data_IF_497534321046
#
_entry.id   IF_497534321046
#
_cell.length_a   1.000
_cell.length_b   1.000
_cell.length_c   1.000
_cell.angle_alpha   90.00
_cell.angle_beta   90.00
_cell.angle_gamma   90.00
#
_symmetry.space_group_name_H-M   'P 1'
#
loop_
_entity.id
_entity.type
_entity.pdbx_description
1 polymer ?
#
# COMPACT_ATOMS: atom_id res chain seq x y z
N UNK A 1 -62.98 75.55 -7.83
CA UNK A 1 -63.29 76.78 -6.93
C UNK A 1 -62.32 76.60 -5.26
N UNK A 2 -61.49 76.97 -5.04
CA UNK A 2 -60.83 76.77 -3.98
C UNK A 2 -61.62 77.41 -3.02
N UNK A 3 -62.49 77.25 -2.01
CA UNK A 3 -62.94 77.88 -0.89
C UNK A 3 -62.07 77.94 0.03
N UNK A 4 -61.77 79.18 0.49
CA UNK A 4 -60.87 80.18 1.54
C UNK A 4 -61.41 79.92 2.80
N UNK A 5 -61.46 78.75 3.50
CA UNK A 5 -61.75 78.39 4.81
C UNK A 5 -61.74 79.40 5.86
N UNK A 6 -60.14 80.07 5.68
CA UNK A 6 -59.83 81.50 6.72
C UNK A 6 -60.85 82.79 6.39
N UNK A 7 -60.69 82.84 5.36
CA UNK A 7 -61.70 84.10 5.13
C UNK A 7 -63.35 83.88 5.13
N UNK A 8 -63.78 82.52 5.43
CA UNK A 8 -65.15 82.61 5.94
C UNK A 8 -65.44 82.28 7.68
N UNK A 9 -63.91 82.06 8.30
CA UNK A 9 -63.49 81.56 9.15
C UNK A 9 -63.66 83.07 9.91
N UNK A 10 -63.16 84.08 9.42
CA UNK A 10 -63.04 85.80 10.34
C UNK A 10 -64.26 86.14 9.93
N UNK A 11 -65.24 85.68 8.00
CA UNK A 11 -66.04 86.67 8.43
C UNK A 11 -67.13 86.53 9.55
N UNK A 12 -67.27 84.93 9.52
CA UNK A 12 -68.39 84.25 10.32
C UNK A 12 -68.07 84.46 11.99
N UNK A 13 -66.83 84.69 12.28
CA UNK A 13 -66.36 84.90 13.79
C UNK A 13 -66.91 86.18 14.39
N UNK A 14 -67.31 86.07 15.80
CA UNK A 14 -67.85 87.51 16.40
C UNK A 14 -67.07 88.55 16.16
N UNK A 15 -67.46 89.63 15.78
CA UNK A 15 -66.85 90.74 15.61
C UNK A 15 -66.66 91.84 17.00
N UNK A 16 -65.28 92.28 16.96
CA UNK A 16 -65.05 93.06 18.21
C UNK A 16 -65.91 93.99 18.24
N UNK A 17 -66.21 95.02 19.85
CA UNK A 17 -67.27 95.94 19.73
C UNK A 17 -66.39 97.31 19.12
N UNK A 18 -67.21 97.87 18.41
CA UNK A 18 -66.49 99.23 17.39
C UNK A 18 -66.11 100.20 18.76
N UNK A 19 -65.41 101.01 17.98
CA UNK A 19 -64.92 102.35 18.82
C UNK A 19 -65.59 103.71 18.58
N UNK A 20 -65.62 104.12 19.61
CA UNK A 20 -66.68 105.59 19.69
C UNK A 20 -65.63 106.57 19.10
N UNK A 21 -66.35 107.26 17.32
CA UNK A 21 -65.96 108.06 16.35
C UNK A 21 -65.50 109.33 17.34
N UNK A 22 -66.40 109.85 18.18
CA UNK A 22 -65.71 110.74 18.76
C UNK A 22 -64.64 110.83 20.20
N UNK A 23 -65.10 109.61 20.69
CA UNK A 23 -63.56 109.59 21.55
C UNK A 23 -62.70 108.67 21.82
N UNK A 24 -62.61 107.55 20.87
CA UNK A 24 -62.08 106.26 20.72
C UNK A 24 -61.99 105.02 22.05
N UNK A 25 -63.04 105.59 22.59
CA UNK A 25 -63.07 104.49 23.65
C UNK A 25 -64.19 103.28 23.00
N UNK A 26 -64.08 102.03 23.49
CA UNK A 26 -65.04 101.21 23.37
C UNK A 26 -66.39 101.16 23.66
N UNK A 27 -67.13 100.98 22.33
CA UNK A 27 -68.47 101.14 23.28
C UNK A 27 -69.35 100.04 23.57
N UNK A 28 -70.30 100.49 24.54
CA UNK A 28 -71.19 99.07 24.98
C UNK A 28 -72.26 98.88 24.35
N UNK A 29 -73.48 97.44 24.14
CA UNK A 29 -73.89 97.04 24.17
C UNK A 29 -75.18 97.69 24.49
N UNK A 30 -75.90 98.54 23.63
CA UNK A 30 -77.67 99.69 24.47
C UNK A 30 -78.64 98.45 23.93
N UNK A 31 -78.72 97.96 22.70
CA UNK A 31 -79.98 97.12 22.48
C UNK A 31 -79.09 95.87 21.18
N UNK A 32 -79.78 94.34 21.56
CA UNK A 32 -79.65 93.56 21.26
C UNK A 32 -81.48 93.23 20.45
N UNK A 33 -81.79 93.29 19.27
CA UNK A 33 -82.50 92.81 18.91
C UNK A 33 -82.43 91.30 17.07
N UNK A 34 -82.04 90.74 17.44
CA UNK A 34 -82.19 89.92 16.45
C UNK A 34 -80.16 89.71 15.71
N UNK A 35 -80.24 89.89 14.80
CA UNK A 35 -78.97 90.39 14.00
C UNK A 35 -78.80 91.55 14.12
N UNK A 36 -79.05 92.61 14.80
CA UNK A 36 -79.01 94.14 14.76
C UNK A 36 -78.75 94.36 16.55
N UNK A 37 -77.13 94.64 16.31
CA UNK A 37 -76.60 95.71 17.73
C UNK A 37 -76.40 97.09 17.52
N UNK A 38 -77.42 97.79 18.31
CA UNK A 38 -76.84 98.96 18.73
C UNK A 38 -76.13 99.02 19.89
N UNK A 39 -74.55 99.68 19.53
CA UNK A 39 -73.78 100.50 20.89
C UNK A 39 -73.74 101.48 20.67
N UNK A 40 -73.46 101.78 22.23
CA UNK A 40 -72.90 103.85 22.56
C UNK A 40 -72.09 104.12 23.24
N UNK A 41 -71.40 104.73 23.12
CA UNK A 41 -70.72 105.41 23.94
C UNK A 41 -71.37 106.04 25.46
N UNK A 42 -71.75 105.48 26.53
CA UNK A 42 -72.24 105.82 27.26
C UNK A 42 -71.18 106.78 28.27
N UNK A 43 -69.76 106.94 27.87
CA UNK A 43 -69.22 107.73 28.35
C UNK A 43 -68.57 107.15 30.64
N UNK A 44 -69.33 105.80 30.81
CA UNK A 44 -69.01 105.41 31.52
C UNK A 44 -68.03 104.64 31.72
N UNK A 45 -67.00 104.65 32.69
CA UNK A 45 -65.93 103.55 33.42
C UNK A 45 -66.45 102.90 34.37
N UNK A 46 -65.67 101.66 34.45
CA UNK A 46 -66.50 100.65 35.48
C UNK A 46 -65.32 100.47 36.20
N UNK A 47 -65.07 100.67 37.59
CA UNK A 47 -63.96 100.59 38.23
C UNK A 47 -64.44 99.71 39.06
N UNK A 48 -63.50 99.64 40.66
CA UNK A 48 -63.66 99.07 42.07
C UNK A 48 -64.34 100.12 42.73
N UNK A 49 -64.56 101.37 42.49
CA UNK A 49 -65.43 102.30 42.99
C UNK A 49 -66.59 102.68 42.53
N UNK A 50 -67.31 102.12 41.43
CA UNK A 50 -68.67 102.19 40.54
C UNK A 50 -68.35 102.74 39.51
N UNK A 51 -69.78 103.04 38.84
CA UNK A 51 -69.69 103.80 37.79
C UNK A 51 -69.77 105.17 37.88
N UNK A 52 -68.48 105.82 37.20
CA UNK A 52 -68.26 107.03 37.02
C UNK A 52 -68.23 107.61 36.37
N UNK A 53 -68.76 108.44 35.46
CA UNK A 53 -68.81 108.96 34.13
C UNK A 53 -67.58 110.16 33.69
N UNK A 54 -66.75 110.10 32.59
CA UNK A 54 -65.80 111.05 32.25
C UNK A 54 -65.87 112.56 32.35
N UNK A 55 -65.34 113.31 33.21
CA UNK A 55 -65.95 114.44 33.80
C UNK A 55 -66.64 115.81 32.28
N UNK A 56 -67.90 116.21 32.60
CA UNK A 56 -68.34 116.84 31.43
C UNK A 56 -69.45 115.78 30.64
N UNK A 57 -69.81 114.27 30.65
CA UNK A 57 -70.56 113.39 30.59
C UNK A 57 -71.52 112.88 31.81
N UNK A 58 -72.78 112.54 30.88
CA UNK A 58 -73.76 112.36 31.77
C UNK A 58 -74.50 110.94 30.95
N UNK A 59 -75.21 110.54 31.67
CA UNK A 59 -76.29 108.87 31.03
C UNK A 59 -77.24 109.50 30.23
N UNK A 60 -77.09 109.26 28.91
CA UNK A 60 -77.84 109.60 27.24
C UNK A 60 -77.09 111.52 27.38
N UNK A 61 -76.15 111.79 27.26
CA UNK A 61 -75.89 113.04 26.88
C UNK A 61 -76.01 112.66 25.36
N UNK A 62 -75.41 114.12 24.79
CA UNK A 62 -75.32 114.53 23.75
C UNK A 62 -74.54 113.53 22.61
N UNK A 63 -72.78 113.05 23.56
CA UNK A 63 -72.31 112.09 22.84
C UNK A 63 -73.01 111.14 22.84
N UNK A 64 -73.65 110.42 23.98
CA UNK A 64 -74.44 109.38 23.81
C UNK A 64 -75.19 109.03 22.45
N UNK A 65 -75.72 110.48 22.52
CA UNK A 65 -77.01 110.34 21.17
C UNK A 65 -76.20 110.53 19.54
N UNK A 66 -74.95 111.10 19.42
CA UNK A 66 -74.42 111.26 18.46
C UNK A 66 -73.42 110.08 18.21
N UNK A 67 -73.04 109.13 19.13
CA UNK A 67 -72.04 108.20 19.49
C UNK A 67 -72.93 106.65 18.79
N UNK A 68 -74.57 106.40 18.89
CA UNK A 68 -74.63 105.39 18.50
C UNK A 68 -74.59 104.98 16.91
N UNK A 69 -74.13 103.45 17.31
CA UNK A 69 -74.04 103.10 15.79
C UNK A 69 -75.10 101.44 15.99
N UNK A 70 -75.46 101.40 14.71
CA UNK A 70 -76.33 99.65 14.66
C UNK A 70 -75.10 99.04 13.41
N UNK A 71 -74.75 97.82 14.38
CA UNK A 71 -74.17 97.20 13.41
C UNK A 71 -74.94 95.97 12.84
N UNK A 72 -74.32 95.12 12.11
CA UNK A 72 -75.73 93.88 11.68
C UNK A 72 -74.50 92.67 12.09
N UNK A 73 -74.53 92.26 13.29
CA UNK A 73 -74.48 90.43 13.28
C UNK A 73 -74.47 90.19 12.27
N UNK A 74 -72.92 89.07 11.82
CA UNK A 74 -73.28 88.11 10.19
C UNK A 74 -72.40 86.71 11.06
N UNK A 75 -72.34 87.17 12.14
CA UNK A 75 -71.84 85.63 12.95
C UNK A 75 -72.62 84.56 13.00
N UNK A 76 -72.16 83.87 12.75
CA UNK A 76 -72.83 82.03 12.13
C UNK A 76 -72.15 80.78 13.36
N UNK A 77 -72.27 80.95 14.73
CA UNK A 77 -71.67 79.66 15.20
C UNK A 77 -71.90 77.91 14.66
N UNK A 78 -72.75 78.22 13.95
CA UNK A 78 -73.00 76.53 12.67
C UNK A 78 -72.38 76.64 11.91
N UNK A 79 -71.91 77.64 10.97
CA UNK A 79 -70.91 77.35 9.86
C UNK A 79 -69.26 77.74 10.34
N UNK A 80 -69.36 78.04 11.37
CA UNK A 80 -67.89 77.58 12.39
C UNK A 80 -67.86 76.03 12.38
N UNK A 81 -68.61 75.58 12.86
CA UNK A 81 -68.94 74.15 13.16
C UNK A 81 -68.50 72.99 12.16
N UNK A 82 -69.62 73.66 10.99
CA UNK A 82 -69.29 72.95 9.88
C UNK A 82 -67.78 72.72 9.30
N UNK A 83 -67.08 74.06 9.58
CA UNK A 83 -65.83 74.45 8.88
C UNK A 83 -64.99 73.31 9.61
N UNK A 84 -64.92 73.36 11.10
CA UNK A 84 -64.06 72.28 12.01
C UNK A 84 -64.34 70.80 11.58
N UNK A 85 -65.43 70.59 11.70
CA UNK A 85 -66.00 69.24 11.19
C UNK A 85 -65.00 68.98 9.35
N UNK A 86 -65.44 69.60 8.57
CA UNK A 86 -64.39 69.79 7.39
C UNK A 86 -63.50 69.52 7.23
N UNK A 87 -62.12 70.25 8.10
CA UNK A 87 -61.08 69.87 8.24
C UNK A 87 -61.12 68.73 9.53
N UNK A 88 -61.67 68.60 9.81
CA UNK A 88 -61.19 67.17 10.65
C UNK A 88 -61.31 66.21 9.32
N UNK A 89 -62.91 66.09 8.53
CA UNK A 89 -62.70 64.97 7.79
C UNK A 89 -61.78 64.90 6.83
N UNK A 90 -61.00 65.74 6.15
CA UNK A 90 -59.99 66.14 5.35
C UNK A 90 -58.68 65.56 6.17
N UNK A 91 -58.36 66.02 7.40
CA UNK A 91 -57.45 65.80 8.52
C UNK A 91 -57.38 63.95 8.25
N UNK A 92 -58.60 63.17 8.25
CA UNK A 92 -59.11 61.88 8.31
C UNK A 92 -58.19 61.44 6.89
N UNK A 93 -58.57 61.89 5.89
CA UNK A 93 -58.70 61.40 4.31
C UNK A 93 -57.22 61.52 4.22
N UNK A 94 -56.82 62.42 4.20
CA UNK A 94 -55.17 62.91 4.43
C UNK A 94 -54.19 61.80 4.99
N UNK A 95 -54.83 61.54 5.93
CA UNK A 95 -54.01 60.27 7.30
C UNK A 95 -54.04 59.30 6.48
N UNK A 96 -55.72 59.17 6.24
CA UNK A 96 -55.83 57.74 5.12
C UNK A 96 -54.54 57.37 3.93
N UNK A 97 -54.84 58.11 3.31
CA UNK A 97 -54.25 58.11 1.99
C UNK A 97 -52.45 58.17 2.08
N UNK A 98 -52.59 58.93 3.06
CA UNK A 98 -50.65 59.09 3.82
C UNK A 98 -49.76 56.96 3.95
N UNK A 99 -51.19 56.62 4.94
CA UNK A 99 -51.24 55.25 4.86
C UNK A 99 -51.42 54.20 4.28
N UNK A 100 -52.23 54.36 3.40
CA UNK A 100 -52.37 53.64 2.03
C UNK A 100 -50.64 54.12 1.25
N UNK A 101 -50.16 55.35 0.92
CA UNK A 101 -49.10 55.41 0.20
C UNK A 101 -47.86 54.39 1.27
N UNK A 102 -48.29 54.33 2.27
CA UNK A 102 -46.96 54.00 3.06
C UNK A 102 -46.90 52.58 2.51
N UNK A 103 -48.03 51.39 2.84
CA UNK A 103 -48.18 50.57 2.71
C UNK A 103 -47.90 49.83 1.20
N UNK A 104 -48.57 50.85 0.15
CA UNK A 104 -48.10 50.56 -1.40
C UNK A 104 -46.45 50.59 -1.27
N UNK A 105 -45.95 51.35 -0.69
CA UNK A 105 -44.05 51.41 -0.92
C UNK A 105 -43.55 50.57 -0.18
N UNK A 106 -44.17 49.56 1.03
CA UNK A 106 -43.91 48.61 1.65
C UNK A 106 -44.17 47.60 0.70
N UNK A 107 -44.82 47.40 -0.25
CA UNK A 107 -45.62 45.81 -0.87
C UNK A 107 -44.57 46.26 -1.96
N UNK A 108 -44.54 47.31 -3.04
CA UNK A 108 -43.15 47.52 -3.73
C UNK A 108 -41.75 47.00 -3.27
N UNK A 109 -41.43 47.61 -2.61
CA UNK A 109 -39.87 46.96 -2.09
C UNK A 109 -40.19 45.34 -1.55
N UNK A 110 -41.06 44.94 -0.89
CA UNK A 110 -41.18 43.77 -1.11
C UNK A 110 -41.31 42.98 -2.13
N UNK A 111 -42.07 43.15 -3.29
CA UNK A 111 -42.05 43.05 -4.62
C UNK A 111 -40.74 42.64 -4.73
N UNK A 112 -39.64 43.80 -5.18
CA UNK A 112 -38.16 43.91 -5.76
C UNK A 112 -37.35 42.99 -4.58
N UNK A 113 -37.18 42.73 -3.35
CA UNK A 113 -36.55 41.77 -2.64
C UNK A 113 -37.07 40.55 -3.18
N UNK A 114 -38.16 40.19 -3.29
CA UNK A 114 -38.74 38.76 -3.40
C UNK A 114 -38.59 38.65 -4.98
N UNK A 115 -38.13 39.44 -6.21
CA UNK A 115 -37.70 39.51 -7.37
C UNK A 115 -36.30 38.65 -7.41
N UNK A 116 -35.81 39.89 -6.79
CA UNK A 116 -34.11 39.67 -6.68
C UNK A 116 -33.91 38.07 -5.58
N UNK A 117 -34.76 37.76 -4.43
CA UNK A 117 -34.46 36.82 -4.73
C UNK A 117 -34.70 35.40 -5.15
N UNK A 118 -35.80 35.46 -5.90
CA UNK A 118 -35.95 34.44 -7.27
C UNK A 118 -35.23 34.75 -8.30
N UNK A 119 -34.32 35.28 -8.98
CA UNK A 119 -33.28 35.65 -9.82
C UNK A 119 -32.10 35.12 -8.77
N UNK A 120 -31.96 34.93 -7.80
CA UNK A 120 -30.38 34.17 -7.09
C UNK A 120 -30.89 32.65 -6.77
N UNK A 121 -32.47 32.27 -6.75
CA UNK A 121 -32.93 30.87 -6.69
C UNK A 121 -32.29 30.23 -8.04
N UNK A 122 -33.21 31.14 -9.07
CA UNK A 122 -32.42 30.34 -10.42
C UNK A 122 -31.39 30.41 -10.63
N UNK A 123 -30.76 31.08 -10.50
CA UNK A 123 -29.13 31.25 -10.85
C UNK A 123 -28.44 30.15 -9.99
N UNK A 124 -28.97 29.59 -8.70
CA UNK A 124 -28.28 28.64 -8.28
C UNK A 124 -28.77 26.99 -8.16
N UNK A 125 -29.84 26.92 -8.86
CA UNK A 125 -30.45 26.48 -9.76
C UNK A 125 -29.84 25.69 -11.01
N UNK A 126 -29.35 26.62 -11.83
CA UNK A 126 -28.72 26.20 -12.62
C UNK A 126 -27.25 26.01 -13.07
N UNK A 127 -26.30 26.50 -11.61
CA UNK A 127 -25.45 25.80 -10.95
C UNK A 127 -25.63 24.52 -11.15
N UNK A 128 -26.70 24.28 -9.69
CA UNK A 128 -26.30 23.41 -9.47
C UNK A 128 -26.82 21.84 -10.61
N UNK A 129 -27.87 22.09 -11.65
CA UNK A 129 -27.97 21.75 -12.63
C UNK A 129 -26.80 20.85 -13.54
N UNK A 130 -26.03 22.21 -13.72
CA UNK A 130 -24.25 21.99 -14.59
C UNK A 130 -23.47 20.92 -13.95
N UNK A 131 -23.51 21.15 -12.25
CA UNK A 131 -22.27 20.50 -11.23
C UNK A 131 -23.22 18.71 -11.22
N UNK A 132 -24.47 18.53 -11.59
CA UNK A 132 -25.32 17.66 -11.24
C UNK A 132 -24.55 16.85 -12.77
N UNK A 133 -25.00 17.25 -13.85
CA UNK A 133 -24.39 16.33 -15.14
C UNK A 133 -22.56 16.21 -15.20
N UNK A 134 -21.71 17.26 -14.32
CA UNK A 134 -20.33 17.17 -14.46
C UNK A 134 -19.94 15.33 -13.47
N UNK A 135 -20.85 15.76 -12.23
CA UNK A 135 -20.58 14.56 -11.30
C UNK A 135 -21.19 13.32 -12.11
N UNK A 136 -22.38 13.51 -12.98
CA UNK A 136 -23.01 11.73 -13.47
C UNK A 136 -21.56 11.97 -14.56
N UNK A 137 -21.11 12.84 -15.18
CA UNK A 137 -20.15 12.42 -16.61
C UNK A 137 -18.45 11.78 -15.71
N UNK A 138 -18.29 12.53 -14.65
CA UNK A 138 -17.16 12.30 -13.85
C UNK A 138 -17.78 10.14 -13.42
N UNK A 139 -18.89 9.98 -13.06
CA UNK A 139 -19.28 8.88 -12.71
C UNK A 139 -19.11 7.75 -13.47
N UNK A 140 -19.44 8.36 -14.84
CA UNK A 140 -19.75 7.11 -15.67
C UNK A 140 -18.32 7.23 -16.55
N UNK A 141 -16.94 7.79 -16.57
CA UNK A 141 -16.02 7.85 -16.97
C UNK A 141 -15.55 6.64 -15.77
N UNK A 142 -15.91 6.79 -14.31
CA UNK A 142 -14.75 5.92 -13.43
C UNK A 142 -15.03 4.62 -13.96
N UNK A 143 -17.29 4.18 -14.01
CA UNK A 143 -17.11 3.12 -14.42
C UNK A 143 -16.96 2.72 -15.68
N UNK A 144 -16.66 3.65 -16.97
CA UNK A 144 -15.98 2.61 -17.44
C UNK A 144 -14.77 2.71 -17.69
N UNK A 145 -13.70 3.22 -17.22
CA UNK A 145 -12.05 2.54 -16.68
C UNK A 145 -12.21 1.50 -15.79
N UNK A 146 -12.99 1.17 -14.88
CA UNK A 146 -13.16 0.31 -14.02
C UNK A 146 -13.80 -0.91 -15.02
N UNK A 147 -14.80 -0.75 -16.11
CA UNK A 147 -15.00 -1.84 -17.06
C UNK A 147 -13.49 -2.32 -17.83
N UNK A 148 -12.79 -1.42 -18.04
CA UNK A 148 -11.51 -1.30 -19.21
C UNK A 148 -10.56 -2.17 -18.24
N UNK A 149 -10.03 -1.62 -16.62
CA UNK A 149 -9.62 -2.66 -15.84
C UNK A 149 -9.92 -4.04 -15.76
N UNK A 150 -11.16 -4.26 -15.59
CA UNK A 150 -12.04 -5.35 -15.57
C UNK A 150 -11.26 -6.32 -16.60
N UNK A 151 -11.76 -6.23 -17.83
CA UNK A 151 -11.23 -6.64 -19.11
C UNK A 151 -9.65 -7.13 -19.16
N UNK A 152 -9.05 -6.08 -18.98
CA UNK A 152 -7.48 -5.76 -19.13
C UNK A 152 -7.17 -6.80 -17.89
N UNK A 153 -7.64 -6.94 -16.70
CA UNK A 153 -7.21 -8.48 -15.70
C UNK A 153 -7.25 -9.60 -16.41
N UNK A 154 -8.70 -9.66 -16.96
CA UNK A 154 -9.32 -10.90 -17.30
C UNK A 154 -8.70 -11.63 -18.49
N UNK A 155 -7.73 -10.56 -19.35
CA UNK A 155 -7.04 -11.08 -20.58
C UNK A 155 -6.04 -11.42 -19.36
N UNK A 156 -5.07 -10.45 -18.92
CA UNK A 156 -3.55 -11.02 -18.46
C UNK A 156 -3.38 -11.91 -17.47
N UNK A 157 -4.95 -12.12 -16.98
CA UNK A 157 -5.21 -13.95 -16.18
C UNK A 157 -4.91 -14.50 -16.92
N UNK A 158 -5.58 -14.61 -18.11
CA UNK A 158 -6.10 -16.14 -19.29
C UNK A 158 -4.20 -15.67 -19.93
N UNK A 159 -3.56 -14.73 -20.19
CA UNK A 159 -2.02 -14.57 -20.51
C UNK A 159 -1.22 -15.37 -20.03
N UNK A 160 -1.55 -15.31 -18.06
CA UNK A 160 -0.34 -15.78 -17.15
C UNK A 160 -0.91 -17.33 -17.24
N UNK A 161 -2.08 -17.76 -16.87
CA UNK A 161 -2.82 -19.55 -17.47
C UNK A 161 -2.24 -19.97 -18.19
N UNK A 162 -1.98 -19.27 -19.66
CA UNK A 162 -1.43 -19.74 -20.65
C UNK A 162 -0.27 -19.88 -20.55
N UNK A 163 0.68 -18.62 -19.95
CA UNK A 163 2.04 -18.82 -19.47
C UNK A 163 2.33 -20.15 -18.84
N UNK A 164 2.03 -20.02 -17.67
CA UNK A 164 2.13 -21.35 -16.48
C UNK A 164 1.46 -22.38 -17.35
N UNK A 165 0.81 -22.76 -17.86
CA UNK A 165 0.81 -24.11 -18.87
C UNK A 165 1.97 -24.47 -20.10
N UNK A 166 2.14 -23.32 -20.75
CA UNK A 166 3.51 -23.52 -21.15
C UNK A 166 5.05 -23.96 -20.58
N UNK A 167 5.19 -22.70 -19.27
CA UNK A 167 6.16 -23.49 -18.21
C UNK A 167 5.80 -24.81 -17.62
N UNK A 168 5.00 -25.38 -17.52
CA UNK A 168 4.50 -26.68 -16.92
C UNK A 168 4.76 -27.54 -17.65
N UNK A 169 4.59 -27.17 -18.95
CA UNK A 169 5.30 -28.24 -20.13
C UNK A 169 7.14 -28.26 -20.54
N UNK A 170 7.47 -26.89 -20.06
CA UNK A 170 9.32 -26.92 -20.24
C UNK A 170 9.90 -27.23 -18.84
N UNK A 171 8.87 -27.29 -17.97
CA UNK A 171 9.66 -27.83 -16.25
C UNK A 171 10.05 -29.39 -16.29
N UNK A 172 9.62 -29.93 -17.65
CA UNK A 172 9.67 -31.53 -17.18
C UNK A 172 11.51 -31.71 -16.92
N UNK A 173 11.90 -31.68 -15.83
CA UNK A 173 13.22 -32.02 -15.31
C UNK A 173 13.91 -33.33 -16.15
N UNK A 174 14.79 -33.11 -17.36
CA UNK A 174 14.94 -33.86 -17.72
C UNK A 174 17.19 -33.58 -17.77
N UNK A 175 17.91 -34.82 -16.70
CA UNK A 175 18.92 -34.73 -16.83
C UNK A 175 19.76 -35.04 -18.60
N UNK A 176 20.62 -34.46 -18.96
CA UNK A 176 21.33 -35.52 -19.61
C UNK A 176 22.05 -37.08 -19.96
N UNK A 177 22.01 -37.01 -18.71
CA UNK A 177 22.44 -38.24 -17.89
C UNK A 177 21.87 -38.19 -16.50
N UNK A 178 21.13 -39.97 -16.64
CA UNK A 178 21.00 -39.84 -14.92
C UNK A 178 21.80 -39.75 -13.70
N UNK A 179 21.08 -38.78 -12.94
CA UNK A 179 22.44 -38.39 -11.53
C UNK A 179 22.86 -40.14 -10.59
N UNK A 180 21.81 -40.79 -11.04
CA UNK A 180 21.97 -42.26 -9.52
C UNK A 180 23.25 -43.30 -10.32
N UNK A 181 22.68 -43.45 -11.85
CA UNK A 181 23.10 -44.58 -12.63
C UNK A 181 24.36 -44.14 -13.69
N UNK A 182 24.09 -42.52 -14.03
CA UNK A 182 25.48 -42.18 -14.81
C UNK A 182 24.58 -42.87 -16.27
N UNK A 183 23.31 -43.66 -16.69
CA UNK A 183 22.56 -43.70 -17.89
C UNK A 183 22.83 -42.14 -18.63
N UNK A 184 22.69 -42.68 -20.03
CA UNK A 184 22.29 -41.32 -20.81
C UNK A 184 20.80 -41.69 -21.15
N UNK A 185 20.37 -40.26 -21.37
CA UNK A 185 19.10 -39.94 -21.54
C UNK A 185 18.22 -40.78 -23.08
N UNK A 186 17.30 -41.16 -23.04
CA UNK A 186 16.85 -42.13 -24.52
C UNK A 186 15.55 -41.40 -24.81
N UNK A 187 14.56 -41.75 -23.95
CA UNK A 187 13.29 -40.78 -24.86
C UNK A 187 12.12 -40.50 -23.28
N UNK A 188 11.05 -40.17 -23.63
CA UNK A 188 10.01 -40.17 -22.92
C UNK A 188 9.25 -41.62 -23.17
N UNK A 189 8.43 -42.02 -22.24
CA UNK A 189 7.86 -43.27 -22.05
C UNK A 189 6.28 -42.60 -21.06
N UNK A 190 4.90 -42.83 -21.22
CA UNK A 190 4.29 -42.91 -20.84
C UNK A 190 3.91 -44.59 -19.58
N UNK A 191 4.30 -44.19 -18.50
CA UNK A 191 4.01 -44.73 -17.22
C UNK A 191 2.69 -44.99 -16.36
N UNK A 192 1.84 -46.16 -16.21
CA UNK A 192 0.71 -46.15 -15.89
C UNK A 192 0.55 -45.44 -14.55
N UNK A 193 1.57 -45.23 -13.67
CA UNK A 193 1.81 -44.61 -12.36
C UNK A 193 2.46 -43.25 -12.72
N UNK A 194 3.06 -43.08 -13.00
CA UNK A 194 4.35 -41.92 -13.09
C UNK A 194 4.03 -41.08 -14.03
N UNK A 195 2.87 -41.14 -15.18
CA UNK A 195 2.97 -40.74 -15.89
C UNK A 195 3.88 -40.32 -17.33
N UNK A 196 4.14 -39.66 -18.18
CA UNK A 196 5.21 -39.45 -18.69
C UNK A 196 6.69 -39.42 -18.53
N UNK A 197 7.09 -40.22 -18.18
CA UNK A 197 8.74 -40.54 -17.50
C UNK A 197 9.88 -40.66 -18.67
N UNK A 198 10.76 -39.69 -18.23
CA UNK A 198 11.83 -39.98 -19.10
C UNK A 198 13.11 -40.80 -19.05
N UNK A 199 12.67 -41.86 -19.88
CA UNK A 199 14.09 -43.01 -19.64
C UNK A 199 15.32 -42.91 -20.16
N UNK A 200 16.64 -43.54 -19.45
CA UNK A 200 17.55 -43.39 -19.50
C UNK A 200 18.28 -44.60 -19.75
N UNK A 201 19.20 -45.12 -20.94
CA UNK A 201 19.71 -46.58 -20.99
C UNK A 201 19.80 -46.25 -22.24
N UNK A 202 19.50 -47.72 -23.38
CA UNK A 202 19.63 -47.34 -25.04
C UNK A 202 18.80 -48.37 -25.19
N UNK A 203 18.90 -48.94 -26.74
CA UNK A 203 18.02 -48.97 -27.14
C UNK A 203 17.14 -50.74 -26.84
N UNK A 204 17.86 -51.41 -26.58
CA UNK A 204 16.89 -52.78 -25.80
C UNK A 204 15.87 -52.33 -24.34
N UNK A 205 16.96 -52.25 -23.78
CA UNK A 205 16.17 -51.75 -22.41
C UNK A 205 16.56 -50.13 -22.28
N UNK A 206 15.53 -49.86 -21.32
CA UNK A 206 15.42 -47.97 -20.99
C UNK A 206 14.74 -48.16 -19.61
N UNK A 207 15.29 -47.31 -18.74
CA UNK A 207 15.03 -47.29 -17.19
C UNK A 207 14.79 -45.92 -16.47
N UNK A 208 13.28 -45.69 -15.93
CA UNK A 208 13.41 -44.86 -15.05
C UNK A 208 14.15 -44.39 -14.23
N UNK A 209 14.87 -42.56 -13.79
CA UNK A 209 15.67 -42.25 -12.75
C UNK A 209 15.13 -43.24 -11.29
N UNK A 210 16.16 -43.97 -10.58
CA UNK A 210 16.31 -44.83 -9.65
C UNK A 210 15.40 -43.75 -8.49
N UNK A 211 14.16 -44.06 -7.84
CA UNK A 211 14.11 -44.00 -6.43
C UNK A 211 14.47 -44.56 -5.17
N UNK A 212 14.42 -43.46 -4.37
CA UNK A 212 14.66 -44.51 -2.98
C UNK A 212 13.83 -44.72 -2.39
N UNK A 213 13.52 -46.18 -1.87
CA UNK A 213 12.56 -46.75 -0.75
C UNK A 213 12.83 -46.11 0.68
N UNK A 214 11.75 -46.99 1.68
CA UNK A 214 11.86 -46.76 2.95
C UNK A 214 12.76 -47.38 3.58
N UNK A 215 13.44 -48.35 2.86
CA UNK A 215 14.34 -49.25 2.94
C UNK A 215 15.76 -48.69 2.93
N UNK A 216 15.97 -47.74 2.57
CA UNK A 216 16.97 -46.89 1.63
C UNK A 216 17.74 -47.68 0.40
N UNK A 217 17.00 -48.10 -0.13
CA UNK A 217 17.56 -49.12 -1.30
C UNK A 217 17.09 -48.63 -2.52
N UNK A 218 18.05 -48.08 -3.53
CA UNK A 218 17.42 -47.70 -5.07
C UNK A 218 16.86 -48.56 -6.06
N UNK A 219 15.87 -48.80 -6.23
CA UNK A 219 15.18 -49.56 -7.26
C UNK A 219 14.79 -48.44 -8.63
N UNK A 220 14.74 -49.39 -9.97
CA UNK A 220 13.74 -48.35 -11.01
C UNK A 220 12.93 -49.41 -11.61
N UNK A 221 12.46 -48.89 -12.59
CA UNK A 221 11.30 -49.37 -13.41
C UNK A 221 12.04 -49.69 -14.93
N UNK A 222 12.04 -50.94 -15.87
CA UNK A 222 12.53 -51.29 -16.89
C UNK A 222 11.47 -51.12 -17.53
N UNK A 223 11.73 -50.27 -19.45
CA UNK A 223 10.71 -50.61 -19.80
C UNK A 223 12.10 -51.71 -20.90
N UNK A 224 11.28 -52.68 -21.32
CA UNK A 224 11.80 -53.77 -22.08
C UNK A 224 11.23 -52.91 -23.93
N UNK A 225 12.09 -52.69 -24.68
CA UNK A 225 11.93 -52.42 -25.86
C UNK A 225 11.47 -53.42 -27.32
N UNK A 226 11.72 -54.32 -26.83
CA UNK A 226 11.59 -55.62 -27.28
C UNK A 226 10.14 -56.06 -27.38
N UNK A 227 9.64 -56.19 -26.36
CA UNK A 227 8.05 -56.67 -26.00
C UNK A 227 7.49 -55.67 -25.66
N UNK A 228 8.09 -54.00 -25.95
CA UNK A 228 7.24 -52.75 -26.02
C UNK A 228 6.43 -52.27 -24.53
N UNK A 229 6.93 -52.84 -23.20
CA UNK A 229 5.98 -52.72 -21.95
C UNK A 229 6.90 -52.53 -21.12
N UNK A 230 6.53 -52.18 -19.53
CA UNK A 230 7.33 -52.29 -18.73
C UNK A 230 7.59 -53.60 -17.83
N UNK A 231 8.80 -53.88 -17.43
CA UNK A 231 8.80 -55.21 -16.68
C UNK A 231 9.30 -54.74 -15.37
N UNK A 232 9.01 -55.27 -14.18
CA UNK A 232 9.45 -55.57 -13.19
C UNK A 232 10.81 -54.95 -12.56
N UNK A 233 10.91 -54.00 -11.53
CA UNK A 233 12.18 -53.25 -11.03
C UNK A 233 13.10 -53.90 -11.04
N UNK A 234 14.36 -53.39 -11.41
CA UNK A 234 15.73 -53.73 -11.29
C UNK A 234 16.56 -52.64 -9.68
N UNK A 235 16.87 -53.59 -8.79
CA UNK A 235 17.69 -53.69 -7.97
C UNK A 235 18.97 -53.02 -8.27
N UNK A 236 19.03 -51.72 -7.84
CA UNK A 236 20.49 -51.02 -8.39
C UNK A 236 21.70 -51.38 -7.59
N UNK A 237 22.00 -52.23 -6.32
CA UNK A 237 22.70 -52.03 -5.46
C UNK A 237 24.06 -51.13 -4.78
N UNK A 238 23.16 -49.87 -5.20
CA UNK A 238 23.74 -48.90 -4.79
C UNK A 238 23.35 -48.81 -3.19
N UNK A 239 24.02 -48.16 -2.54
CA UNK A 239 23.55 -47.65 -1.45
C UNK A 239 24.20 -46.28 -0.87
N UNK A 240 23.34 -45.25 -0.31
CA UNK A 240 24.31 -44.04 0.46
C UNK A 240 24.65 -44.16 1.20
N UNK A 241 25.89 -44.48 1.74
CA UNK A 241 26.93 -44.09 2.43
C UNK A 241 26.76 -42.45 3.43
N UNK A 242 26.51 -42.70 4.38
CA UNK A 242 26.78 -40.99 5.35
C UNK A 242 28.15 -40.69 4.97
N UNK A 243 27.97 -39.32 5.65
CA UNK A 243 29.75 -38.52 5.42
C UNK A 243 30.48 -39.60 6.76
N UNK A 244 30.06 -39.81 8.11
CA UNK A 244 30.16 -40.67 8.91
C UNK A 244 31.09 -42.17 8.43
N UNK A 245 30.10 -43.05 7.75
CA UNK A 245 30.87 -44.32 7.22
C UNK A 245 31.81 -43.87 6.36
N UNK A 246 31.80 -42.43 5.18
CA UNK A 246 32.55 -42.59 4.05
C UNK A 246 34.29 -41.76 4.96
N UNK A 247 33.56 -41.11 5.93
CA UNK A 247 35.36 -40.53 6.62
C UNK A 247 35.80 -41.83 6.75
N UNK A 248 35.25 -43.47 8.02
CA UNK A 248 35.81 -44.44 8.08
C UNK A 248 36.13 -45.18 7.16
N UNK A 249 35.84 -44.98 5.83
CA UNK A 249 36.77 -45.99 4.71
C UNK A 249 37.68 -44.90 4.30
N UNK A 250 37.50 -43.83 4.13
CA UNK A 250 38.69 -43.32 3.82
C UNK A 250 40.22 -44.04 5.16
N UNK A 251 39.53 -43.33 6.46
CA UNK A 251 40.75 -44.00 7.23
C UNK A 251 40.90 -45.08 6.95
N UNK A 252 40.41 -46.03 6.71
CA UNK A 252 40.78 -47.20 6.59
C UNK A 252 41.66 -47.83 5.44
N UNK A 253 41.03 -46.85 4.69
CA UNK A 253 42.14 -46.54 3.08
C UNK A 253 43.61 -46.50 3.43
N UNK A 254 43.98 -45.26 4.38
CA UNK A 254 44.93 -44.49 4.69
C UNK A 254 45.70 -45.48 5.78
N UNK A 255 45.30 -46.38 5.85
CA UNK A 255 45.75 -47.34 7.36
C UNK A 255 46.33 -48.62 6.55
N UNK A 256 45.09 -49.11 5.31
CA UNK A 256 46.04 -49.77 4.15
C UNK A 256 46.78 -49.51 3.48
N UNK A 257 46.95 -48.43 2.91
CA UNK A 257 47.78 -47.98 2.16
C UNK A 257 49.39 -47.97 3.29
N UNK A 258 49.04 -47.39 4.34
CA UNK A 258 50.24 -47.25 5.50
C UNK A 258 50.98 -48.84 5.38
N UNK A 259 50.40 -49.53 5.69
CA UNK A 259 50.26 -51.11 6.07
C UNK A 259 50.85 -51.40 4.87
N UNK A 260 50.61 -51.67 3.38
CA UNK A 260 51.18 -51.60 2.12
C UNK A 260 52.58 -50.95 2.26
N UNK A 261 52.58 -49.64 2.43
CA UNK A 261 53.99 -49.34 2.31
C UNK A 261 55.41 -49.56 3.40
N UNK A 262 54.77 -50.42 4.38
CA UNK A 262 55.46 -50.79 5.12
C UNK A 262 56.51 -52.52 5.05
N UNK A 263 55.53 -52.52 4.13
CA UNK A 263 55.32 -54.12 3.18
C UNK A 263 56.81 -53.86 2.21
N UNK A 264 58.25 -54.50 2.70
CA UNK A 264 59.33 -54.71 2.08
C UNK A 264 59.29 -55.40 0.67
N UNK A 265 59.02 -54.95 -0.52
CA UNK A 265 58.90 -56.25 -1.39
C UNK A 265 60.26 -56.25 -2.20
N UNK A 266 60.98 -57.42 -2.32
CA UNK A 266 61.90 -58.28 -3.09
C UNK A 266 61.87 -57.17 -4.72
N UNK A 267 63.38 -56.67 -4.95
CA UNK A 267 63.65 -56.30 -6.58
C UNK A 267 63.85 -57.77 -7.84
N UNK A 268 63.37 -57.36 -8.62
CA UNK A 268 63.19 -58.55 -9.63
C UNK A 268 64.83 -58.85 -9.95
N UNK A 269 64.57 -60.32 -9.73
CA UNK A 269 66.59 -60.95 -9.51
C UNK A 269 66.39 -60.91 -7.88
N UNK A 270 66.28 -60.25 -6.77
CA UNK A 270 66.66 -60.99 -5.52
C UNK A 270 65.41 -61.68 -5.01
N UNK A 271 66.27 -62.23 -4.14
CA UNK A 271 65.61 -63.22 -2.58
C UNK A 271 65.41 -62.76 -1.71
N UNK A 272 64.17 -61.78 -0.79
CA UNK A 272 64.18 -60.90 -0.02
C UNK A 272 63.35 -62.34 1.23
N UNK A 273 64.20 -62.12 2.22
CA UNK A 273 63.96 -63.46 3.13
C UNK A 273 63.90 -62.38 4.50
N UNK A 274 62.84 -62.37 4.92
CA UNK A 274 62.41 -61.77 6.35
C UNK A 274 62.00 -62.41 7.43
N UNK A 275 63.20 -62.33 8.66
CA UNK A 275 62.79 -63.31 9.68
C UNK A 275 62.25 -62.51 11.07
N UNK A 276 61.43 -62.34 11.23
CA UNK A 276 60.59 -62.30 12.42
C UNK A 276 60.25 -63.06 13.74
N UNK A 277 59.72 -62.07 14.65
CA UNK A 277 60.02 -62.86 16.20
C UNK A 277 60.15 -61.90 17.08
N UNK A 278 60.25 -62.41 18.57
CA UNK A 278 60.18 -61.70 19.52
C UNK A 278 61.63 -61.70 20.47
N UNK A 279 62.28 -60.28 20.72
CA UNK A 279 63.79 -60.29 21.02
C UNK A 279 64.11 -61.27 22.03
N UNK A 280 65.14 -61.97 21.62
CA UNK A 280 65.61 -63.34 22.24
C UNK A 280 65.48 -64.77 21.85
N UNK A 281 64.15 -65.07 20.94
CA UNK A 281 63.75 -66.01 20.38
C UNK A 281 65.36 -66.75 19.02
N UNK A 282 66.68 -66.27 19.16
CA UNK A 282 67.32 -66.79 18.17
C UNK A 282 67.21 -66.44 16.77
N UNK A 283 66.25 -65.09 16.68
CA UNK A 283 66.61 -64.64 15.07
C UNK A 283 67.75 -64.66 14.34
N UNK A 284 69.19 -64.28 15.34
CA UNK A 284 69.94 -63.32 14.63
C UNK A 284 70.88 -64.65 14.35
N UNK A 285 70.42 -65.74 14.87
CA UNK A 285 71.11 -67.20 14.63
C UNK A 285 71.14 -67.89 13.50
N UNK A 286 69.17 -67.89 13.49
CA UNK A 286 69.43 -68.55 12.24
C UNK A 286 69.77 -67.20 10.93
N UNK A 287 69.58 -65.84 11.31
CA UNK A 287 69.71 -65.13 10.27
C UNK A 287 71.27 -65.40 9.61
N UNK A 288 72.17 -65.36 11.25
CA UNK A 288 73.74 -65.79 10.45
C UNK A 288 74.02 -67.12 10.00
N UNK A 289 73.47 -68.26 10.09
CA UNK A 289 73.56 -69.42 9.65
C UNK A 289 73.05 -69.16 8.28
N UNK A 290 72.00 -68.16 7.95
CA UNK A 290 71.87 -68.12 6.31
C UNK A 290 72.77 -67.67 5.77
N UNK A 291 73.44 -66.39 6.03
CA UNK A 291 74.53 -65.50 5.65
C UNK A 291 75.60 -66.28 5.64
N UNK A 292 76.21 -67.53 6.28
CA UNK A 292 77.13 -68.28 6.12
C UNK A 292 77.02 -69.11 5.57
N UNK A 293 76.01 -69.60 5.20
CA UNK A 293 75.85 -70.72 3.85
C UNK A 293 75.51 -70.49 2.84
N UNK A 294 75.19 -68.76 2.63
CA UNK A 294 74.84 -68.17 1.21
C UNK A 294 76.58 -67.42 0.36
N UNK A 295 77.48 -66.67 1.87
CA UNK A 295 78.51 -66.79 1.46
C UNK A 295 79.27 -68.01 0.90
N UNK A 296 79.45 -68.87 1.66
CA UNK A 296 79.97 -70.34 1.42
C UNK A 296 79.85 -70.65 -0.17
N UNK A 297 78.64 -70.67 -0.34
CA UNK A 297 78.21 -70.65 -1.86
C UNK A 297 78.40 -69.84 -3.17
N UNK A 298 78.82 -68.60 -2.44
CA UNK A 298 79.64 -67.64 -3.32
C UNK A 298 78.33 -66.62 -3.84
N UNK A 299 77.11 -66.75 -3.25
CA UNK A 299 75.92 -65.46 -3.38
C UNK A 299 76.38 -64.46 -2.01
N UNK A 300 76.15 -63.40 -2.90
CA UNK A 300 76.76 -61.87 -2.31
C UNK A 300 75.30 -61.95 -1.44
N UNK A 301 75.49 -61.07 -0.11
CA UNK A 301 74.31 -61.19 1.19
C UNK A 301 74.46 -59.99 1.78
N UNK A 302 73.76 -58.90 2.19
CA UNK A 302 73.53 -57.75 2.35
C UNK A 302 72.42 -58.28 3.81
N UNK A 303 73.21 -57.80 4.96
CA UNK A 303 72.02 -57.91 6.63
C UNK A 303 72.21 -56.56 6.79
N UNK A 304 70.58 -55.67 6.51
CA UNK A 304 69.97 -54.50 6.88
C UNK A 304 70.08 -54.97 8.55
N UNK A 305 70.17 -53.68 9.72
CA UNK A 305 70.16 -53.63 10.86
C UNK A 305 70.83 -54.61 11.69
N UNK A 306 71.76 -55.77 11.56
CA UNK A 306 72.00 -56.50 12.32
C UNK A 306 73.41 -56.16 13.00
N UNK A 307 73.88 -55.24 12.64
CA UNK A 307 75.31 -55.06 13.38
C UNK A 307 74.91 -54.85 14.97
N UNK A 308 73.83 -54.32 15.32
CA UNK A 308 73.98 -53.97 16.81
C UNK A 308 73.95 -55.48 17.79
N UNK A 309 73.38 -56.52 17.14
CA UNK A 309 73.14 -57.77 17.88
C UNK A 309 73.90 -58.74 17.35
N UNK A 310 74.70 -58.19 16.23
CA UNK A 310 75.88 -59.30 15.93
C UNK A 310 77.02 -59.30 17.43
N UNK A 311 76.98 -58.49 17.30
CA UNK A 311 78.28 -57.96 18.20
C UNK A 311 77.85 -58.05 19.98
N UNK A 312 76.46 -58.26 20.39
CA UNK A 312 76.14 -58.61 22.01
C UNK A 312 76.41 -60.41 21.72
N UNK A 313 76.17 -60.92 20.48
CA UNK A 313 76.18 -62.25 20.83
C UNK A 313 77.46 -63.20 20.57
N UNK A 314 78.74 -62.55 19.81
CA UNK A 314 79.76 -62.78 19.99
C UNK A 314 79.59 -63.89 18.39
N UNK A 315 78.88 -63.29 17.56
CA UNK A 315 78.98 -63.80 16.18
C UNK A 315 79.99 -63.23 15.17
N UNK A 316 81.41 -63.58 15.72
CA UNK A 316 82.15 -63.15 14.77
C UNK A 316 83.36 -64.59 13.94
N UNK A 317 82.07 -64.45 12.74
CA UNK A 317 82.34 -65.86 12.30
C UNK A 317 82.96 -65.91 11.08
N UNK A 318 84.46 -64.87 11.29
CA UNK A 318 85.80 -64.96 10.78
C UNK A 318 86.47 -66.39 10.39
N UNK A 319 86.48 -66.76 11.67
CA UNK A 319 87.11 -68.21 11.87
C UNK A 319 86.69 -69.47 11.82
N UNK A 320 85.54 -69.64 11.62
CA UNK A 320 84.47 -70.39 11.04
C UNK A 320 84.41 -70.49 9.04
N UNK A 321 84.64 -69.02 8.59
CA UNK A 321 85.29 -69.07 7.11
C UNK A 321 86.18 -70.07 6.60
N UNK A 322 87.31 -70.37 7.53
CA UNK A 322 88.16 -71.19 7.19
C UNK A 322 88.16 -72.48 7.65
N UNK A 323 87.28 -72.81 8.12
CA UNK A 323 86.73 -74.27 8.35
C UNK A 323 86.41 -74.54 7.09
N UNK A 324 85.60 -73.63 6.11
CA UNK A 324 84.84 -74.07 5.19
C UNK A 324 85.60 -73.46 3.96
N UNK A 325 86.63 -73.47 3.65
CA UNK A 325 87.62 -73.86 2.62
C UNK A 325 87.66 -74.82 1.69
N UNK A 326 87.41 -74.85 0.63
CA UNK A 326 87.27 -76.48 -0.04
C UNK A 326 88.48 -76.28 -1.09
N UNK A 327 89.48 -77.70 -0.60
CA UNK A 327 90.29 -77.72 -1.27
C UNK A 327 89.45 -78.71 -2.60
N UNK A 328 89.95 -78.16 -3.96
CA UNK A 328 89.28 -78.84 -5.12
C UNK A 328 90.59 -79.59 -5.31
N UNK A 329 90.50 -81.01 -5.74
CA UNK A 329 91.47 -81.65 -6.58
C UNK A 329 90.81 -82.36 -7.89
N UNK A 330 91.30 -81.51 -8.60
CA UNK A 330 90.90 -81.46 -10.26
C UNK A 330 92.29 -82.64 -10.66
N UNK A 331 91.76 -84.13 -10.76
CA UNK A 331 92.08 -85.05 -12.06
C UNK A 331 91.37 -85.23 -13.53
N UNK A 332 92.63 -84.99 -13.93
CA UNK A 332 92.21 -85.44 -15.76
C UNK A 332 92.98 -86.47 -15.92
N UNK A 333 91.82 -87.26 -16.96
CA UNK A 333 92.16 -88.70 -17.17
C UNK A 333 91.64 -88.62 -18.58
N UNK A 334 92.68 -89.17 -19.40
CA UNK A 334 92.43 -88.80 -20.91
C UNK A 334 92.32 -90.05 -21.56
N UNK A 335 91.08 -90.42 -22.36
CA UNK A 335 90.72 -91.77 -22.29
C UNK A 335 91.17 -91.40 -23.92
N UNK A 336 91.66 -92.44 -24.74
CA UNK A 336 91.83 -92.32 -25.80
C UNK A 336 90.78 -93.14 -27.17
N UNK A 337 89.77 -91.92 -27.78
CA UNK A 337 89.42 -92.75 -28.96
C UNK A 337 89.80 -93.79 -29.03
N UNK A 338 88.83 -94.48 -29.26
CA UNK A 338 88.76 -95.99 -29.82
C UNK A 338 87.89 -95.56 -31.64
N UNK A 339 88.69 -96.18 -32.35
CA UNK A 339 88.58 -96.03 -33.86
C UNK A 339 87.05 -96.88 -34.22
N UNK A 340 85.83 -96.35 -34.50
CA UNK A 340 84.57 -96.84 -35.29
C UNK A 340 83.23 -97.15 -35.08
N UNK A 341 82.65 -95.82 -34.04
CA UNK A 341 81.47 -95.66 -33.54
C UNK A 341 80.90 -94.86 -34.76
N UNK A 342 80.15 -94.79 -35.95
CA UNK A 342 79.49 -93.99 -36.88
C UNK A 342 78.05 -94.19 -36.08
N UNK A 343 77.66 -92.88 -35.78
CA UNK A 343 76.33 -92.35 -34.90
C UNK A 343 75.48 -93.12 -36.38
N UNK A 344 74.48 -93.63 -35.95
CA UNK A 344 73.52 -93.59 -37.14
C UNK A 344 72.23 -92.96 -36.49
N UNK A 345 72.30 -91.66 -37.23
CA UNK A 345 70.83 -91.09 -36.88
C UNK A 345 69.47 -91.04 -37.32
N UNK A 346 68.63 -91.58 -35.95
CA UNK A 346 67.05 -91.19 -35.95
C UNK A 346 66.63 -90.95 -35.06
#
# INVERSE_FOLDING_TARGET
MTIDKQALRERYSPKPAPECHICGKEMTIQRMSASQITYGCTGATYDDKGCHYTEGRSIADDHYKQSRVTVVDVSDPDVLALLDELDSANGYASAYEAEKWHYHGLAESEGERADRAEKRVSELECIATDYGVKFQKAQDALKHQALLHKSQMEAAEKRLAGLSKAASVNSQWKPDVCPVTGRKFFMWIEHETLGYVPTYGGPFDSYTIPTRDSSGEFSCERYDHDLGGWVGGEFIGLYLIDDDEQCRVCELEERIAELEAREIKPAKGEVLVVVSGFTGCGKSAIAGEIEIAMKAIGVPVQWTNGDAEKHMTGADWLTAIEMYKPTVRIVEVNVPRAAGIKVKES
#
